data_IF_094972949079
#
_entry.id   IF_094972949079
#
_cell.length_a   1.000
_cell.length_b   1.000
_cell.length_c   1.000
_cell.angle_alpha   90.00
_cell.angle_beta   90.00
_cell.angle_gamma   90.00
#
_symmetry.space_group_name_H-M   'P 1'
#
loop_
_entity.id
_entity.type
_entity.pdbx_description
1 polymer ?
#
# COMPACT_ATOMS: atom_id res chain seq x y z
N UNK A 1 5.31 11.13 13.90
CA UNK A 1 6.15 11.82 13.84
C UNK A 1 6.41 12.57 12.40
N UNK A 2 7.00 13.83 12.49
CA UNK A 2 7.54 14.37 11.30
C UNK A 2 9.00 13.36 11.42
N UNK A 3 9.13 13.57 9.74
CA UNK A 3 10.75 12.77 9.08
C UNK A 3 11.72 14.11 9.77
N UNK A 4 12.77 13.90 10.04
CA UNK A 4 14.01 14.27 10.36
C UNK A 4 14.52 14.96 8.79
N UNK A 5 15.66 15.96 9.08
CA UNK A 5 16.15 16.22 7.59
C UNK A 5 16.89 15.37 6.82
N UNK A 6 17.83 14.11 7.90
CA UNK A 6 18.26 13.12 7.29
C UNK A 6 16.94 12.20 6.45
N UNK A 7 16.04 12.02 6.73
CA UNK A 7 15.58 11.08 6.48
C UNK A 7 14.78 11.41 5.39
N UNK A 8 14.34 13.33 4.91
CA UNK A 8 13.91 13.75 4.18
C UNK A 8 15.03 13.46 2.57
N UNK A 9 16.02 13.88 2.91
CA UNK A 9 17.42 13.54 1.67
C UNK A 9 17.50 12.45 2.00
N UNK A 10 16.98 11.33 2.50
CA UNK A 10 16.97 9.73 1.92
C UNK A 10 16.31 9.39 1.16
N UNK A 11 15.04 9.82 1.46
CA UNK A 11 13.27 10.28 0.93
C UNK A 11 13.74 10.39 -0.70
N UNK A 12 14.44 11.49 -0.93
CA UNK A 12 14.88 12.21 -2.29
C UNK A 12 15.69 11.42 -3.00
N UNK A 13 16.47 11.18 -2.21
CA UNK A 13 17.93 10.00 -3.23
C UNK A 13 16.92 8.94 -3.61
N UNK A 14 16.41 8.22 -3.05
CA UNK A 14 15.33 7.23 -3.17
C UNK A 14 14.44 7.22 -4.15
N UNK A 15 13.64 8.21 -3.72
CA UNK A 15 13.03 8.96 -5.30
C UNK A 15 13.33 9.26 -6.47
N UNK A 16 14.21 9.94 -6.89
CA UNK A 16 15.26 9.96 -7.84
C UNK A 16 16.03 8.80 -8.17
N UNK A 17 16.56 7.59 -7.71
CA UNK A 17 16.74 6.42 -7.63
C UNK A 17 15.98 5.42 -8.40
N UNK A 18 14.44 5.55 -8.33
CA UNK A 18 13.60 4.65 -8.53
C UNK A 18 13.28 5.09 -9.87
N UNK A 19 13.34 6.40 -10.22
CA UNK A 19 12.46 7.32 -11.46
C UNK A 19 10.94 7.63 -10.73
N UNK A 20 11.02 7.82 -9.54
CA UNK A 20 9.74 7.96 -9.30
C UNK A 20 8.70 9.67 -9.23
N UNK A 21 9.84 10.58 -9.57
CA UNK A 21 9.84 11.86 -9.60
C UNK A 21 8.15 12.32 -10.93
N UNK A 22 7.37 13.06 -9.99
CA UNK A 22 6.08 13.00 -10.55
C UNK A 22 5.01 12.08 -10.89
N UNK A 23 5.73 10.78 -10.16
CA UNK A 23 4.52 10.10 -9.94
C UNK A 23 3.69 9.90 -8.92
N UNK A 24 2.46 10.33 -9.17
CA UNK A 24 1.44 9.98 -8.31
C UNK A 24 1.97 9.06 -6.89
N UNK A 25 2.14 8.21 -6.52
CA UNK A 25 2.29 7.31 -5.39
C UNK A 25 3.58 7.92 -4.44
N UNK A 26 4.26 8.04 -5.28
CA UNK A 26 5.69 8.99 -4.74
C UNK A 26 5.44 10.06 -3.98
N UNK A 27 4.45 11.25 -4.44
CA UNK A 27 3.70 12.68 -3.89
C UNK A 27 4.06 12.68 -2.13
N UNK A 28 3.79 11.70 -1.40
CA UNK A 28 4.16 11.43 -0.40
C UNK A 28 5.32 10.94 0.18
N UNK A 29 5.98 11.77 0.67
CA UNK A 29 7.14 11.48 1.33
C UNK A 29 7.30 9.86 2.43
N UNK A 30 6.01 9.51 3.32
CA UNK A 30 6.12 8.48 3.81
C UNK A 30 5.59 7.42 2.69
N UNK A 31 5.38 7.14 1.60
CA UNK A 31 5.36 6.16 0.61
C UNK A 31 6.76 5.65 0.52
N UNK A 32 7.78 6.22 0.54
CA UNK A 32 9.09 6.19 0.14
C UNK A 32 9.63 5.54 1.28
N UNK A 33 9.50 6.53 2.32
CA UNK A 33 10.44 6.30 3.34
C UNK A 33 9.79 4.50 4.05
N UNK A 34 8.32 3.65 4.05
CA UNK A 34 7.95 2.58 4.39
C UNK A 34 9.15 1.71 3.48
N UNK A 35 9.86 2.33 2.51
CA UNK A 35 10.64 1.64 1.75
C UNK A 35 12.20 1.54 2.25
N UNK A 36 12.57 2.52 2.45
CA UNK A 36 13.61 2.13 3.30
C UNK A 36 13.44 1.93 4.45
N UNK A 37 12.58 1.85 5.49
CA UNK A 37 12.34 1.52 6.48
C UNK A 37 12.13 -0.38 6.37
N UNK A 38 11.57 -0.69 5.50
CA UNK A 38 11.70 -2.17 5.34
C UNK A 38 12.95 -2.67 4.65
N UNK A 39 13.68 -2.01 4.16
CA UNK A 39 14.65 -2.63 3.91
C UNK A 39 16.00 -2.02 4.83
N UNK A 40 16.21 -1.55 6.19
CA UNK A 40 17.02 -1.87 7.19
C UNK A 40 17.58 -0.21 6.92
N UNK A 41 16.98 0.90 5.98
CA UNK A 41 18.10 2.15 5.44
C UNK A 41 18.99 1.35 4.28
N UNK A 42 18.76 0.64 3.73
CA UNK A 42 19.30 0.33 2.40
C UNK A 42 19.10 1.17 1.46
N UNK A 43 19.07 2.40 0.56
CA UNK A 43 18.84 2.89 -0.03
C UNK A 43 18.88 2.34 -1.57
N UNK A 44 19.71 1.53 -1.73
CA UNK A 44 19.90 0.55 -3.11
C UNK A 44 19.09 -0.01 -3.40
N UNK A 45 18.63 -0.80 -2.13
CA UNK A 45 17.42 -2.06 -2.46
C UNK A 45 15.92 -1.72 -2.20
N UNK A 46 16.18 -0.70 -1.61
CA UNK A 46 14.86 0.01 -0.98
C UNK A 46 14.38 1.25 -2.79
N UNK A 47 15.42 1.54 -3.19
CA UNK A 47 15.25 1.98 -4.81
C UNK A 47 14.76 1.39 -5.93
N UNK A 48 15.17 0.33 -5.74
CA UNK A 48 15.47 -1.01 -6.64
C UNK A 48 13.95 -1.85 -6.77
N UNK A 49 13.48 -2.02 -5.00
CA UNK A 49 11.87 -2.73 -4.95
C UNK A 49 10.84 -1.49 -5.21
N UNK A 50 11.05 -0.25 -4.92
CA UNK A 50 10.29 0.62 -5.14
C UNK A 50 10.18 0.81 -6.83
N UNK A 51 10.96 0.81 -7.56
CA UNK A 51 10.86 1.21 -8.94
C UNK A 51 10.29 -0.04 -9.13
N UNK A 52 10.26 -1.79 -8.74
CA UNK A 52 9.40 -2.52 -9.37
C UNK A 52 8.51 -2.46 -8.82
N UNK A 53 7.62 -1.39 -7.58
CA UNK A 53 6.23 -1.48 -6.93
C UNK A 53 5.70 -0.71 -7.94
N UNK A 54 6.27 0.80 -8.60
CA UNK A 54 5.89 1.70 -9.50
C UNK A 54 5.53 1.17 -10.62
N UNK A 55 6.14 0.13 -11.25
CA UNK A 55 5.79 -0.83 -12.31
C UNK A 55 4.41 -1.19 -12.20
N UNK A 56 4.49 -2.43 -11.30
CA UNK A 56 3.72 -3.42 -10.77
C UNK A 56 2.22 -2.31 -10.81
N UNK A 57 1.64 -1.19 -10.28
CA UNK A 57 1.00 -0.17 -10.16
C UNK A 57 0.86 -0.11 -11.29
N UNK A 58 1.36 0.59 -12.54
CA UNK A 58 0.94 1.03 -14.09
C UNK A 58 0.41 -0.54 -14.59
N UNK A 59 1.52 -1.69 -14.52
CA UNK A 59 0.59 -2.56 -15.35
C UNK A 59 -0.49 -2.88 -14.59
N UNK A 60 -1.40 -2.86 -13.18
CA UNK A 60 -2.37 -3.18 -12.70
C UNK A 60 -3.43 -1.87 -12.46
N UNK A 61 -2.78 -0.88 -13.43
CA UNK A 61 -4.07 0.13 -13.43
C UNK A 61 -4.10 1.14 -11.59
N UNK A 62 -2.86 0.35 -10.89
CA UNK A 62 -3.59 1.18 -9.16
C UNK A 62 -3.54 1.98 -8.65
N UNK A 63 -3.05 3.16 -10.13
CA UNK A 63 -3.09 4.42 -9.67
C UNK A 63 -4.76 4.88 -10.24
N UNK A 64 -5.17 4.42 -10.97
CA UNK A 64 -6.88 4.67 -11.85
C UNK A 64 -7.88 3.81 -10.80
N UNK A 65 -7.55 2.77 -9.94
CA UNK A 65 -8.65 2.06 -9.33
C UNK A 65 -9.46 2.95 -8.72
N UNK A 66 -10.60 3.11 -8.56
CA UNK A 66 -11.83 4.11 -8.58
C UNK A 66 -11.93 3.54 -7.06
N UNK A 67 -12.46 4.32 -5.89
CA UNK A 67 -13.49 3.91 -4.87
C UNK A 67 -14.33 3.27 -6.10
N UNK A 68 -14.27 1.77 -6.40
CA UNK A 68 -15.19 1.17 -7.40
C UNK A 68 -16.08 0.85 -6.04
N UNK A 69 -17.45 1.58 -6.51
CA UNK A 69 -18.48 1.87 -6.09
C UNK A 69 -19.27 -0.22 -6.07
N UNK A 70 -18.72 -0.91 -5.33
CA UNK A 70 -19.38 -2.63 -4.86
C UNK A 70 -19.70 -3.49 -6.67
N UNK A 71 -19.79 -2.89 -7.63
CA UNK A 71 -20.19 -3.10 -8.76
C UNK A 71 -19.43 -4.32 -9.66
N UNK A 72 -18.50 -4.18 -9.25
CA UNK A 72 -16.84 -4.78 -9.70
C UNK A 72 -16.24 -5.91 -9.27
N UNK A 73 -16.57 -5.77 -7.60
CA UNK A 73 -16.31 -6.71 -6.60
C UNK A 73 -16.78 -8.02 -7.27
N UNK A 74 -16.00 -9.25 -7.10
CA UNK A 74 -16.51 -10.26 -7.51
C UNK A 74 -17.09 -11.21 -6.33
N UNK A 75 -18.26 -11.30 -6.14
CA UNK A 75 -19.43 -11.35 -5.23
C UNK A 75 -18.96 -13.06 -5.31
N UNK A 76 -18.44 -13.90 -5.72
CA UNK A 76 -18.07 -15.14 -5.67
C UNK A 76 -17.22 -15.61 -4.73
N UNK A 77 -15.80 -14.29 -5.16
CA UNK A 77 -14.23 -13.77 -4.42
C UNK A 77 -15.01 -13.80 -3.05
N UNK A 78 -16.03 -13.22 -2.75
CA UNK A 78 -16.56 -12.80 -1.24
C UNK A 78 -16.77 -13.52 -0.57
N UNK A 79 -17.48 -14.68 -1.07
CA UNK A 79 -18.25 -15.95 -0.86
C UNK A 79 -17.20 -16.82 0.02
N UNK A 80 -15.88 -16.63 -0.89
CA UNK A 80 -14.71 -17.60 0.15
C UNK A 80 -13.55 -16.87 0.75
N UNK A 81 -13.61 -16.05 0.37
CA UNK A 81 -12.80 -15.18 1.03
C UNK A 81 -12.94 -13.07 1.54
N UNK A 82 -13.88 -13.67 2.66
CA UNK A 82 -14.72 -12.37 3.20
C UNK A 82 -13.46 -11.34 3.82
N UNK A 83 -13.53 -10.44 3.01
CA UNK A 83 -12.62 -9.53 3.88
C UNK A 83 -13.53 -8.19 3.97
N UNK A 84 -13.29 -7.43 5.51
CA UNK A 84 -14.13 -6.19 5.18
C UNK A 84 -13.52 -5.36 6.60
N UNK A 85 -13.66 -3.77 6.20
CA UNK A 85 -13.02 -2.96 6.70
C UNK A 85 -14.54 -2.63 7.91
N UNK A 86 -13.50 -2.84 9.15
CA UNK A 86 -14.88 -2.67 10.65
C UNK A 86 -15.07 -1.30 11.20
N UNK A 87 -13.79 -0.54 10.33
CA UNK A 87 -13.73 0.93 11.00
C UNK A 87 -12.31 1.56 11.38
N UNK A 88 -12.28 2.70 12.42
CA UNK A 88 -11.00 2.65 12.99
C UNK A 88 -10.60 1.85 14.06
N UNK A 89 -9.01 1.86 14.75
CA UNK A 89 -8.51 0.96 15.86
C UNK A 89 -8.97 1.80 16.59
N UNK A 90 -8.34 3.37 16.62
CA UNK A 90 -8.33 4.18 17.75
C UNK A 90 -8.45 5.05 17.20
N UNK A 91 -9.58 6.34 17.80
CA UNK A 91 -10.05 7.94 17.53
C UNK A 91 -9.26 8.53 16.84
N UNK A 92 -8.03 8.09 17.58
CA UNK A 92 -6.62 9.54 17.24
C UNK A 92 -5.00 8.49 16.18
N UNK A 93 -5.70 7.52 15.66
CA UNK A 93 -4.17 6.54 15.21
C UNK A 93 -4.60 6.86 13.79
N UNK A 94 -5.50 7.07 13.15
CA UNK A 94 -5.78 6.49 11.81
C UNK A 94 -5.56 5.31 11.41
N UNK A 95 -5.29 4.22 12.08
CA UNK A 95 -5.36 2.84 11.86
C UNK A 95 -6.93 2.33 11.60
N UNK A 96 -7.61 1.49 10.50
CA UNK A 96 -8.15 0.85 10.71
C UNK A 96 -8.30 -0.37 11.07
N UNK A 97 -9.31 -1.14 11.36
CA UNK A 97 -9.50 -2.73 11.42
C UNK A 97 -9.95 -3.76 10.34
N UNK A 98 -9.08 -4.32 9.32
CA UNK A 98 -9.11 -4.84 8.35
C UNK A 98 -9.85 -6.62 9.61
N UNK A 99 -10.74 -7.12 9.06
CA UNK A 99 -11.08 -8.47 9.67
C UNK A 99 -10.98 -9.52 7.95
N UNK A 100 -10.49 -10.45 8.12
CA UNK A 100 -10.45 -11.36 7.39
C UNK A 100 -11.15 -12.97 7.53
N UNK A 101 -12.19 -13.54 7.43
CA UNK A 101 -12.93 -14.94 8.02
C UNK A 101 -12.23 -15.91 7.33
N UNK A 102 -11.39 -16.91 7.56
CA UNK A 102 -10.37 -17.73 6.75
C UNK A 102 -11.40 -19.03 6.47
N UNK A 103 -12.07 -19.64 7.84
CA UNK A 103 -12.79 -20.93 7.57
C UNK A 103 -14.01 -20.33 7.72
N UNK A 104 -14.95 -20.43 6.70
CA UNK A 104 -16.40 -20.99 5.90
C UNK A 104 -16.94 -22.25 6.24
N UNK A 105 -17.31 -22.89 7.32
CA UNK A 105 -17.87 -24.16 7.23
C UNK A 105 -19.20 -24.28 6.95
N UNK A 106 -19.61 -24.40 5.63
CA UNK A 106 -20.81 -24.38 4.68
C UNK A 106 -21.04 -25.94 4.79
N UNK A 107 -21.80 -26.00 5.87
CA UNK A 107 -22.57 -27.12 6.11
C UNK A 107 -23.61 -27.41 4.87
N UNK A 108 -23.31 -28.65 4.00
CA UNK A 108 -24.25 -29.08 2.38
C UNK A 108 -26.10 -29.09 3.68
N UNK A 109 -27.05 -28.65 3.20
CA UNK A 109 -28.17 -28.86 3.56
C UNK A 109 -28.63 -29.78 2.22
#
# INVERSE_FOLDING_TARGET
MPLSADELAAVERVRVAANGKGHPYCEHDYNIHRWITAYGGDEEEAATVLKRHLNIREIMSLTTLPNSKGEDIDDEAEKYAPLTILGRNRMNDNKAWLLKISDVFISPR
#
